data_IF_232683241063
#
_entry.id   IF_232683241063
#
_cell.length_a   1.000
_cell.length_b   1.000
_cell.length_c   1.000
_cell.angle_alpha   90.00
_cell.angle_beta   90.00
_cell.angle_gamma   90.00
#
_symmetry.space_group_name_H-M   'P 1'
#
loop_
_entity.id
_entity.type
_entity.pdbx_description
1 polymer ?
#
# COMPACT_ATOMS: atom_id res chain seq x y z
N UNK A 1 -5.49 19.44 7.72
CA UNK A 1 -4.70 18.15 8.14
C UNK A 1 -3.98 17.50 7.31
N UNK A 2 -4.96 17.12 6.28
CA UNK A 2 -3.76 16.64 5.41
C UNK A 2 -2.65 16.98 4.61
N UNK A 3 -2.82 17.86 4.26
CA UNK A 3 -1.04 18.81 4.29
C UNK A 3 -0.16 18.85 5.24
N UNK A 4 -0.29 18.82 6.58
CA UNK A 4 -0.21 18.97 7.59
C UNK A 4 0.74 17.23 8.29
N UNK A 5 -0.15 16.71 7.76
CA UNK A 5 0.19 14.93 8.19
C UNK A 5 1.36 14.70 6.63
N UNK A 6 1.30 15.26 5.61
CA UNK A 6 2.01 15.20 4.52
C UNK A 6 3.53 16.01 5.07
N UNK A 7 3.22 17.03 5.34
CA UNK A 7 4.94 17.90 5.77
C UNK A 7 5.39 16.74 6.57
N UNK A 8 4.43 16.71 7.97
CA UNK A 8 4.98 16.17 8.92
C UNK A 8 5.99 14.99 8.32
N UNK A 9 5.29 13.58 7.61
CA UNK A 9 6.00 12.47 7.01
C UNK A 9 7.04 12.96 6.29
N UNK A 10 7.18 13.59 4.95
CA UNK A 10 8.15 14.48 4.53
C UNK A 10 9.19 15.26 5.08
N UNK A 11 8.93 15.79 6.17
CA UNK A 11 9.84 15.92 6.83
C UNK A 11 11.08 15.23 8.05
N UNK A 12 10.52 13.99 8.21
CA UNK A 12 11.15 13.24 8.75
C UNK A 12 12.65 12.33 8.24
N UNK A 13 13.63 11.85 8.87
CA UNK A 13 15.05 11.31 8.14
C UNK A 13 14.57 10.56 7.43
N UNK A 14 15.18 10.85 6.10
CA UNK A 14 15.05 9.26 5.23
C UNK A 14 14.81 7.76 6.11
N UNK A 15 15.53 7.60 7.35
CA UNK A 15 15.68 6.23 8.03
C UNK A 15 14.53 5.97 8.53
N UNK A 16 13.74 6.87 8.95
CA UNK A 16 12.11 6.86 9.45
C UNK A 16 11.06 6.51 8.34
N UNK A 17 11.28 7.80 7.24
CA UNK A 17 10.63 7.33 6.23
C UNK A 17 10.83 6.09 5.85
N UNK A 18 11.84 5.40 5.24
CA UNK A 18 11.77 4.26 5.55
C UNK A 18 11.21 2.99 6.40
N UNK A 19 11.55 3.38 7.78
CA UNK A 19 11.27 2.55 8.81
C UNK A 19 8.98 2.28 8.68
N UNK A 20 8.89 3.44 8.16
CA UNK A 20 7.20 4.05 8.19
C UNK A 20 6.79 3.00 6.81
N UNK A 21 7.43 2.69 6.13
CA UNK A 21 7.26 2.31 4.62
C UNK A 21 7.25 0.71 4.96
N UNK A 22 8.24 0.43 5.81
CA UNK A 22 8.22 -0.92 6.50
C UNK A 22 7.34 -1.56 7.18
N UNK A 23 7.13 -0.68 7.76
CA UNK A 23 6.03 -0.94 8.70
C UNK A 23 4.29 -1.26 8.21
N UNK A 24 4.64 -1.00 7.02
CA UNK A 24 3.14 -0.69 6.14
C UNK A 24 2.93 -2.54 5.91
N UNK A 25 1.39 -2.78 5.78
CA UNK A 25 1.43 -4.15 5.61
C UNK A 25 1.11 -4.54 4.01
N UNK A 26 1.41 -5.55 3.71
CA UNK A 26 1.68 -6.24 2.41
C UNK A 26 0.12 -6.43 2.00
N UNK A 27 -0.13 -6.15 0.43
CA UNK A 27 -1.63 -6.64 0.13
C UNK A 27 -1.16 -8.44 0.04
N UNK A 28 -2.57 -8.68 0.30
CA UNK A 28 -2.32 -9.86 -0.12
C UNK A 28 -1.58 -10.71 0.72
N UNK A 29 -1.18 -10.21 1.65
CA UNK A 29 0.16 -10.74 2.28
C UNK A 29 -0.04 -12.07 3.43
N UNK A 30 0.78 -12.04 3.98
CA UNK A 30 0.47 -13.09 5.66
C UNK A 30 -0.37 -12.66 6.36
N UNK A 31 -0.88 -11.32 6.79
CA UNK A 31 -1.04 -10.84 8.02
C UNK A 31 -3.15 -10.55 7.32
N UNK A 32 -3.01 -10.60 5.69
CA UNK A 32 -4.32 -10.23 5.33
C UNK A 32 -5.00 -11.90 5.12
N UNK A 33 -3.83 -12.58 5.04
CA UNK A 33 -4.92 -14.00 5.04
C UNK A 33 -4.97 -14.54 6.66
N UNK A 34 -3.76 -14.22 7.82
CA UNK A 34 -4.17 -14.40 8.92
C UNK A 34 -5.45 -13.92 9.78
N UNK A 35 -6.41 -12.82 9.04
CA UNK A 35 -7.22 -11.86 9.13
C UNK A 35 -7.13 -10.63 10.61
N UNK A 36 -5.58 -10.36 10.13
CA UNK A 36 -4.79 -9.53 11.54
C UNK A 36 -4.46 -7.88 11.10
N UNK A 37 -5.19 -7.95 9.90
CA UNK A 37 -4.93 -6.73 9.16
C UNK A 37 -5.72 -5.51 10.49
N UNK A 38 -5.69 -4.38 10.68
CA UNK A 38 -6.13 -3.31 11.25
C UNK A 38 -7.70 -3.37 10.34
N UNK A 39 -8.84 -2.74 11.31
CA UNK A 39 -9.73 -2.42 10.42
C UNK A 39 -10.06 -1.72 9.11
N UNK A 40 -9.24 -0.67 9.05
CA UNK A 40 -8.67 -0.13 8.21
C UNK A 40 -8.30 -0.88 6.74
N UNK A 41 -7.28 -1.10 7.08
CA UNK A 41 -6.38 -2.47 6.34
C UNK A 41 -7.45 -3.26 5.46
N UNK A 42 -8.13 -4.01 6.54
CA UNK A 42 -9.47 -4.95 6.20
C UNK A 42 -9.94 -4.42 5.05
N UNK A 43 -11.10 -2.95 5.55
CA UNK A 43 -12.10 -2.62 4.36
C UNK A 43 -11.35 -1.98 2.88
N UNK A 44 -10.10 -1.50 2.90
CA UNK A 44 -9.10 -1.35 1.80
C UNK A 44 -9.28 -2.38 1.15
N UNK A 45 -8.56 -3.55 1.68
CA UNK A 45 -8.20 -4.50 0.89
C UNK A 45 -9.12 -5.66 0.26
N UNK A 46 -10.65 -5.35 1.00
CA UNK A 46 -12.02 -6.18 0.98
C UNK A 46 -12.20 -5.30 -0.25
N UNK A 47 -12.22 -3.52 -0.21
CA UNK A 47 -13.13 -2.70 -1.06
C UNK A 47 -12.26 -3.04 -2.93
N UNK A 48 -10.89 -3.47 -2.45
CA UNK A 48 -10.10 -4.16 -3.67
C UNK A 48 -10.79 -5.60 -4.38
N UNK A 49 -11.65 -6.28 -3.78
CA UNK A 49 -11.43 -7.55 -3.85
C UNK A 49 -10.23 -8.82 -3.88
N UNK A 50 -9.52 -8.19 -2.76
CA UNK A 50 -8.65 -8.86 -2.42
C UNK A 50 -8.63 -10.05 -1.17
N UNK A 51 -10.11 -9.89 -0.77
CA UNK A 51 -10.62 -10.67 0.24
C UNK A 51 -10.97 -12.21 -0.33
N UNK A 52 -11.52 -11.92 -1.62
CA UNK A 52 -11.73 -12.86 -2.25
C UNK A 52 -10.49 -14.00 -3.63
N UNK A 53 -9.73 -13.84 -3.44
CA UNK A 53 -8.51 -14.18 -4.42
C UNK A 53 -8.90 -15.59 -4.30
N UNK A 54 -8.86 -16.37 -5.78
CA UNK A 54 -8.22 -17.44 -5.94
C UNK A 54 -6.70 -17.85 -5.43
N UNK A 55 -6.57 -18.99 -5.47
CA UNK A 55 -5.19 -19.95 -4.52
C UNK A 55 -4.17 -19.39 -5.63
N UNK A 56 -4.33 -19.20 -7.20
CA UNK A 56 -3.83 -19.00 -8.14
C UNK A 56 -3.25 -17.46 -7.57
N UNK A 57 -4.42 -16.58 -7.85
CA UNK A 57 -4.32 -14.87 -7.37
C UNK A 57 -3.41 -14.77 -6.57
N UNK A 58 -3.84 -15.58 -5.21
CA UNK A 58 -3.02 -15.20 -3.89
C UNK A 58 -1.50 -16.06 -4.45
N UNK A 59 -1.24 -17.28 -5.40
CA UNK A 59 0.14 -17.09 -5.38
C UNK A 59 0.96 -16.14 -6.43
N UNK A 60 0.18 -15.32 -7.25
CA UNK A 60 0.85 -14.49 -7.82
C UNK A 60 0.79 -13.08 -7.29
N UNK A 61 0.01 -12.88 -6.13
CA UNK A 61 0.86 -12.09 -5.53
C UNK A 61 1.51 -12.18 -4.46
N UNK A 62 2.17 -13.67 -4.20
CA UNK A 62 3.41 -13.21 -3.23
C UNK A 62 4.19 -13.23 -3.76
N UNK A 63 4.22 -13.99 -5.08
CA UNK A 63 5.62 -13.85 -5.87
C UNK A 63 5.52 -12.47 -6.29
N UNK A 64 5.10 -11.49 -6.35
CA UNK A 64 5.40 -10.20 -6.88
C UNK A 64 5.36 -9.65 -5.65
N UNK A 65 5.19 -10.07 -4.07
CA UNK A 65 5.48 -9.56 -3.17
C UNK A 65 6.97 -9.75 -2.79
N UNK A 66 7.28 -10.90 -3.14
CA UNK A 66 8.71 -11.79 -2.65
C UNK A 66 9.67 -10.69 -3.96
N UNK A 67 9.58 -10.58 -5.20
CA UNK A 67 10.32 -10.00 -6.17
C UNK A 67 10.54 -8.24 -5.74
N UNK A 68 9.40 -7.61 -5.42
CA UNK A 68 9.53 -6.60 -4.87
C UNK A 68 10.21 -6.39 -3.60
N UNK A 69 10.46 -6.95 -2.58
CA UNK A 69 11.25 -6.78 -1.43
C UNK A 69 12.58 -7.51 -1.49
N UNK A 70 12.59 -8.54 -2.52
CA UNK A 70 13.78 -8.47 -3.30
C UNK A 70 14.76 -7.44 -3.61
N UNK A 71 14.45 -6.83 -4.20
CA UNK A 71 14.27 -5.37 -5.58
C UNK A 71 14.94 -4.34 -4.50
N UNK A 72 13.86 -3.95 -3.77
CA UNK A 72 13.28 -2.56 -3.00
C UNK A 72 14.14 -2.48 -1.46
N UNK A 73 13.59 -3.60 -1.14
CA UNK A 73 13.30 -3.66 0.74
C UNK A 73 12.62 -3.09 1.27
N UNK A 74 11.63 -3.15 0.67
CA UNK A 74 10.33 -2.37 0.86
C UNK A 74 8.68 -3.32 0.77
N UNK A 75 8.02 -3.33 1.19
CA UNK A 75 6.73 -3.99 0.75
C UNK A 75 6.30 -2.92 -0.46
N UNK A 76 5.70 -3.39 -0.91
CA UNK A 76 4.59 -2.78 -2.45
C UNK A 76 3.34 -1.95 -1.52
N UNK A 77 3.06 -1.12 -1.62
CA UNK A 77 2.17 -0.03 -0.88
C UNK A 77 1.48 0.26 -2.50
N UNK A 78 0.35 0.89 -2.28
CA UNK A 78 -0.89 1.48 -3.10
C UNK A 78 -1.82 1.83 -2.70
N UNK A 79 -2.38 2.39 -2.73
CA UNK A 79 -3.82 3.21 -2.39
C UNK A 79 -4.61 2.69 -3.30
N UNK A 80 -5.37 1.37 -2.97
CA UNK A 80 -6.49 0.94 -3.66
C UNK A 80 -7.61 0.51 -3.71
N UNK A 81 -8.37 1.61 -2.90
CA UNK A 81 -9.61 1.87 -2.85
C UNK A 81 -10.44 2.88 -4.08
N UNK A 82 -10.91 1.64 -4.73
CA UNK A 82 -11.61 2.20 -6.09
C UNK A 82 -10.94 1.89 -7.04
N UNK A 83 -9.57 0.49 -6.94
CA UNK A 83 -8.58 -0.09 -8.26
C UNK A 83 -9.54 -1.50 -8.05
N UNK A 84 -9.31 -1.93 -9.36
CA UNK A 84 -9.43 -3.61 -9.85
C UNK A 84 -8.53 -3.98 -9.25
N UNK A 85 -8.56 -5.37 -9.19
CA UNK A 85 -7.34 -6.34 -8.85
C UNK A 85 -6.25 -6.32 -9.79
N UNK A 86 -7.06 -6.11 -11.50
CA UNK A 86 -5.99 -5.93 -12.73
C UNK A 86 -5.26 -4.79 -12.34
N UNK A 87 -5.49 -4.07 -12.34
CA UNK A 87 -5.38 -2.45 -12.01
C UNK A 87 -3.77 -2.94 -10.75
N UNK A 88 -3.91 -3.62 -9.80
CA UNK A 88 -2.76 -3.60 -8.86
C UNK A 88 -1.79 -4.57 -9.31
N UNK A 89 -2.13 -5.87 -9.62
CA UNK A 89 -1.34 -6.89 -10.40
C UNK A 89 -0.66 -6.07 -11.81
N UNK A 90 -1.42 -5.09 -12.66
CA UNK A 90 -0.32 -4.51 -13.44
C UNK A 90 1.06 -3.10 -13.09
N UNK A 91 -0.13 -2.51 -11.92
CA UNK A 91 0.72 -1.60 -10.91
C UNK A 91 2.18 -1.94 -10.30
N UNK A 92 1.89 -2.90 -9.93
CA UNK A 92 3.10 -4.26 -9.47
C UNK A 92 4.23 -4.52 -10.18
N UNK A 93 3.67 -5.11 -11.48
CA UNK A 93 4.73 -5.58 -12.79
C UNK A 93 4.94 -4.06 -13.35
N UNK A 94 4.71 -3.04 -13.26
CA UNK A 94 5.42 -1.65 -13.90
C UNK A 94 6.13 -1.13 -13.13
N UNK A 95 5.89 -1.51 -11.67
CA UNK A 95 6.85 -0.43 -10.76
C UNK A 95 7.91 -1.20 -10.21
N UNK A 96 7.85 -2.76 -10.47
CA UNK A 96 8.61 -3.72 -10.19
C UNK A 96 10.43 -2.68 -11.50
N UNK A 97 9.99 -2.31 -12.33
CA UNK A 97 11.00 -1.62 -13.21
C UNK A 97 11.22 -0.43 -12.84
N UNK A 98 10.98 0.16 -11.95
CA UNK A 98 11.92 1.77 -11.40
C UNK A 98 13.20 1.24 -10.69
N UNK A 99 13.59 2.20 -10.85
CA UNK A 99 15.31 2.28 -9.51
C UNK A 99 14.32 2.49 -8.17
N UNK A 100 15.37 2.42 -7.56
CA UNK A 100 15.18 2.19 -6.15
C UNK A 100 14.58 3.21 -5.38
N UNK A 101 14.98 4.56 -5.88
CA UNK A 101 14.86 5.91 -5.48
C UNK A 101 13.32 6.29 -5.88
N UNK A 102 13.19 6.02 -7.28
CA UNK A 102 11.80 6.52 -7.60
C UNK A 102 10.57 5.97 -6.55
N UNK A 103 11.04 4.77 -6.58
CA UNK A 103 10.10 3.42 -6.12
C UNK A 103 9.88 3.64 -4.10
N UNK A 104 10.85 4.47 -4.05
CA UNK A 104 10.54 5.46 -2.56
C UNK A 104 10.12 6.27 -2.41
N UNK A 105 10.21 6.73 -3.48
CA UNK A 105 9.63 8.26 -3.50
C UNK A 105 7.72 7.93 -3.90
N UNK A 106 7.50 7.13 -4.38
CA UNK A 106 6.34 6.23 -4.59
C UNK A 106 5.72 5.81 -4.02
N UNK A 107 6.19 4.82 -2.91
CA UNK A 107 5.80 4.38 -1.61
C UNK A 107 5.31 5.40 -0.78
N UNK A 108 6.01 6.40 -0.58
CA UNK A 108 5.37 8.19 0.34
C UNK A 108 4.22 8.16 -0.18
N UNK A 109 4.27 8.40 -1.70
CA UNK A 109 3.43 9.18 -2.46
C UNK A 109 1.87 8.20 -2.03
N UNK A 110 2.15 7.07 -2.25
CA UNK A 110 1.17 6.09 -2.14
C UNK A 110 0.17 6.29 -0.20
N UNK A 111 1.29 6.09 0.56
CA UNK A 111 1.01 6.42 1.73
C UNK A 111 0.32 7.59 2.02
N UNK A 112 0.85 9.06 1.64
CA UNK A 112 0.16 10.16 1.89
C UNK A 112 -1.57 10.16 0.88
N UNK A 113 -1.50 9.45 0.08
CA UNK A 113 -3.26 9.30 -0.77
C UNK A 113 -3.33 7.86 0.14
N UNK A 114 -3.34 7.14 1.06
CA UNK A 114 -3.86 6.24 1.61
C UNK A 114 -4.13 6.92 3.04
N UNK A 115 -3.54 7.98 3.47
CA UNK A 115 -3.42 9.22 4.57
C UNK A 115 -4.91 9.88 4.27
N UNK A 116 -4.70 10.14 2.99
CA UNK A 116 -6.15 11.16 2.49
C UNK A 116 -7.73 10.24 2.50
N UNK A 117 -7.56 9.71 2.04
CA UNK A 117 -8.37 8.37 1.86
C UNK A 117 -9.35 8.22 3.32
N UNK A 118 -8.50 7.53 4.44
CA UNK A 118 -8.60 7.66 5.71
C UNK A 118 -8.74 8.89 6.40
N UNK A 119 -8.89 10.05 5.85
CA UNK A 119 -9.01 11.42 6.76
C UNK A 119 -10.42 11.62 5.94
N UNK A 120 -10.26 11.43 4.56
CA UNK A 120 -11.68 11.64 3.96
C UNK A 120 -13.04 10.77 4.49
N UNK A 121 -13.23 9.20 4.71
CA UNK A 121 -13.69 8.67 5.15
C UNK A 121 -14.11 8.96 7.08
N UNK A 122 -13.29 9.53 7.59
CA UNK A 122 -13.20 10.02 9.08
C UNK A 122 -14.20 11.61 9.13
N UNK A 123 -13.60 12.50 8.24
CA UNK A 123 -14.81 13.61 8.45
C UNK A 123 -16.13 13.57 8.02
N UNK A 124 -16.96 14.31 8.20
CA UNK A 124 -18.53 14.57 7.54
C UNK A 124 -18.27 15.16 6.51
N UNK A 125 -18.97 14.39 5.31
CA UNK A 125 -19.18 15.19 4.06
C UNK A 125 -19.57 16.21 4.34
N UNK A 126 -18.99 17.38 3.89
CA UNK A 126 -19.81 18.58 3.48
C UNK A 126 -21.06 18.52 2.49
N UNK A 127 -21.91 18.87 3.51
CA UNK A 127 -23.66 18.91 2.74
C UNK A 127 -23.40 19.99 2.14
#
# INVERSE_FOLDING_TARGET
LHAALVGALRGLPAEQQRALIRAHPELAGRLAQAGQLTQASTAEQGSAGLGALSAEELARFERLNVAYRARFDLPFIMAIKGSSREAILAAFEARLRNDPEQEFQEALRQIERIAWLRLKDRLPSES
#
